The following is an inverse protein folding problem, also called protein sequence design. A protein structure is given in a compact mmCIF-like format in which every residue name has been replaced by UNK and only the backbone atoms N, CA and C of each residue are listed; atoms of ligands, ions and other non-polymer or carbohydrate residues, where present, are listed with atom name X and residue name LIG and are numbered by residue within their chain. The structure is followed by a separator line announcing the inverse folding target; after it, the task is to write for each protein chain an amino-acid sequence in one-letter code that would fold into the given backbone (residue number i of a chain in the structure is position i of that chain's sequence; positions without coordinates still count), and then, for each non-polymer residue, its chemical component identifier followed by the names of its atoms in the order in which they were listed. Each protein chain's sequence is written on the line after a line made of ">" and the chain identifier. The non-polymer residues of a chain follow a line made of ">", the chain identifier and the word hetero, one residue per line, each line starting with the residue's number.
data_IF_228163885236
#
_entry.id   IF_228163885236
#
_cell.length_a   1.000
_cell.length_b   1.000
_cell.length_c   1.000
_cell.angle_alpha   90.00
_cell.angle_beta   90.00
_cell.angle_gamma   90.00
#
_symmetry.space_group_name_H-M   'P 1'
#
loop_
_entity.id
_entity.type
_entity.pdbx_description
1 polymer ?
#
# COMPACT_ATOMS: atom_id res chain seq x y z
N UNK A 1 13.83 16.74 28.00
CA UNK A 1 14.45 15.85 29.06
C UNK A 1 14.53 14.38 28.46
N UNK A 2 13.64 13.19 28.41
CA UNK A 2 13.72 11.81 27.83
C UNK A 2 14.28 12.08 26.90
N UNK A 3 14.16 12.91 25.70
CA UNK A 3 14.33 12.55 24.11
C UNK A 3 16.21 13.29 24.19
N UNK A 4 16.51 14.23 25.44
CA UNK A 4 17.73 15.00 25.00
C UNK A 4 18.83 13.45 26.03
N UNK A 5 18.13 12.59 26.65
CA UNK A 5 18.60 11.61 27.43
C UNK A 5 19.32 10.23 26.09
N UNK A 6 18.00 10.15 25.37
CA UNK A 6 17.72 9.36 24.08
C UNK A 6 19.31 9.85 23.32
N UNK A 7 18.91 10.85 22.56
CA UNK A 7 20.13 11.63 22.03
C UNK A 7 21.71 11.40 22.30
N UNK A 8 21.76 12.00 23.80
CA UNK A 8 23.09 11.80 23.72
C UNK A 8 23.61 10.35 24.12
N UNK A 9 22.51 9.52 24.40
CA UNK A 9 22.73 7.79 24.69
C UNK A 9 23.36 7.15 23.15
N UNK A 10 22.30 7.69 22.01
CA UNK A 10 22.74 7.35 21.02
C UNK A 10 23.84 7.61 20.11
N UNK A 11 24.63 8.88 20.52
CA UNK A 11 25.43 9.57 20.07
C UNK A 11 27.01 8.36 20.95
N UNK A 12 26.64 8.47 22.25
CA UNK A 12 27.52 7.45 23.05
C UNK A 12 27.43 6.12 22.32
N UNK A 13 26.33 5.62 21.68
CA UNK A 13 26.32 3.60 21.33
C UNK A 13 27.17 4.04 20.06
N UNK A 14 26.67 4.98 19.13
CA UNK A 14 26.90 4.79 17.83
C UNK A 14 28.65 5.02 17.74
N UNK A 15 29.49 6.10 18.64
CA UNK A 15 30.69 5.83 18.97
C UNK A 15 31.46 4.61 19.22
N UNK A 16 30.84 3.71 19.43
CA UNK A 16 31.31 2.33 20.46
C UNK A 16 30.69 1.12 19.20
N UNK A 17 29.80 1.08 18.92
CA UNK A 17 28.54 0.67 17.94
C UNK A 17 27.83 1.04 17.39
N UNK A 18 27.57 1.67 15.82
CA UNK A 18 26.72 1.77 15.27
C UNK A 18 25.82 1.19 14.52
N UNK A 19 25.87 -0.08 14.76
CA UNK A 19 24.65 -1.15 14.86
C UNK A 19 24.73 -2.45 16.05
N UNK A 20 23.76 -1.82 16.91
CA UNK A 20 23.75 -2.54 18.38
C UNK A 20 23.81 -3.77 18.41
N UNK A 21 23.56 -4.95 19.15
CA UNK A 21 23.00 -5.75 18.91
C UNK A 21 21.49 -5.64 20.00
N UNK A 22 20.29 -6.78 20.39
CA UNK A 22 19.24 -6.42 20.89
C UNK A 22 19.97 -6.61 22.67
N UNK A 23 21.25 -7.54 22.24
CA UNK A 23 21.71 -7.19 24.04
C UNK A 23 22.64 -6.38 24.66
N UNK A 24 23.12 -5.86 23.74
CA UNK A 24 23.41 -4.09 24.12
C UNK A 24 22.54 -2.90 24.35
N UNK A 25 21.50 -3.19 23.68
CA UNK A 25 20.41 -2.31 23.69
C UNK A 25 19.65 -2.70 25.56
N UNK A 26 19.75 -3.88 25.78
CA UNK A 26 19.24 -3.93 26.91
C UNK A 26 20.20 -3.72 28.59
N UNK A 27 21.74 -3.89 27.89
CA UNK A 27 22.50 -3.36 28.93
C UNK A 27 22.64 -1.81 28.98
N UNK A 28 22.60 -1.41 27.82
CA UNK A 28 22.67 0.19 28.04
C UNK A 28 20.74 0.61 29.12
N UNK A 29 20.00 -0.04 28.48
CA UNK A 29 18.90 0.34 29.33
C UNK A 29 19.02 -0.07 30.63
N UNK A 30 19.67 -0.76 31.33
CA UNK A 30 19.81 -1.52 32.19
C UNK A 30 20.65 -0.10 32.95
N UNK A 31 21.50 -0.18 33.09
CA UNK A 31 22.91 0.64 32.92
C UNK A 31 21.95 2.24 33.25
N UNK A 32 21.33 2.56 32.83
CA UNK A 32 20.57 4.07 32.71
C UNK A 32 19.86 3.85 33.75
N UNK A 33 19.13 3.19 33.82
CA UNK A 33 18.15 2.96 35.31
C UNK A 33 19.27 2.80 36.68
N UNK A 34 20.08 1.93 36.55
CA UNK A 34 20.72 1.77 37.69
C UNK A 34 21.27 2.83 38.01
N UNK A 35 22.15 3.83 36.81
CA UNK A 35 23.03 4.90 37.41
C UNK A 35 21.52 5.94 37.68
N UNK A 36 20.69 6.06 37.36
CA UNK A 36 19.30 7.33 37.52
C UNK A 36 18.37 6.27 37.93
N UNK A 37 18.13 5.67 39.17
CA UNK A 37 16.82 5.19 39.97
C UNK A 37 15.76 6.17 39.69
N UNK A 38 15.72 7.23 39.35
CA UNK A 38 14.31 8.08 39.06
C UNK A 38 13.58 8.07 37.35
N UNK A 39 14.41 7.53 37.06
CA UNK A 39 14.03 7.45 35.47
C UNK A 39 13.14 5.90 35.74
N UNK A 40 12.95 5.39 36.67
CA UNK A 40 11.93 4.02 36.56
C UNK A 40 10.53 4.15 36.02
N UNK A 41 9.98 3.69 35.28
CA UNK A 41 8.47 3.76 35.18
C UNK A 41 7.79 3.40 35.52
N UNK A 42 6.72 3.77 36.80
CA UNK A 42 6.18 2.93 37.26
C UNK A 42 4.72 1.82 36.80
N UNK A 43 4.49 0.73 36.97
CA UNK A 43 3.93 -0.37 36.34
C UNK A 43 4.75 -0.99 35.15
N UNK A 44 5.91 -1.03 34.74
CA UNK A 44 6.68 -2.18 33.55
C UNK A 44 7.26 -3.15 34.89
N UNK A 45 7.21 -4.23 34.08
CA UNK A 45 7.61 -5.93 34.69
C UNK A 45 9.03 -5.84 34.68
N UNK A 46 9.22 -4.97 34.27
CA UNK A 46 11.26 -4.91 33.68
C UNK A 46 11.41 -3.10 33.64
N UNK A 47 11.81 -2.49 35.03
CA UNK A 47 11.66 -0.76 34.77
C UNK A 47 12.68 -0.09 34.15
N UNK A 48 13.08 -0.77 33.04
CA UNK A 48 14.49 -0.34 31.70
C UNK A 48 13.45 -0.57 30.66
N UNK A 49 12.90 -1.48 30.34
CA UNK A 49 12.08 -2.03 28.93
C UNK A 49 11.72 -1.02 27.89
N UNK A 50 10.41 -0.03 28.43
CA UNK A 50 10.12 1.13 27.73
C UNK A 50 11.39 2.16 26.93
N UNK A 51 12.35 2.10 28.00
CA UNK A 51 13.61 2.92 27.73
C UNK A 51 14.44 2.23 26.13
N UNK A 52 14.99 0.57 25.75
CA UNK A 52 15.16 -0.03 25.30
C UNK A 52 14.57 0.31 23.88
N UNK A 53 13.21 -0.11 23.90
CA UNK A 53 12.62 0.29 22.47
C UNK A 53 13.02 1.75 22.37
N UNK A 54 12.78 2.88 22.81
CA UNK A 54 12.73 4.30 23.10
C UNK A 54 14.37 4.23 22.25
N UNK A 55 15.46 3.56 22.85
CA UNK A 55 16.65 3.96 22.17
C UNK A 55 17.10 3.24 20.64
N UNK A 56 16.27 1.72 21.03
CA UNK A 56 16.30 1.28 19.35
C UNK A 56 15.73 2.19 18.00
N UNK A 57 14.74 2.61 18.58
CA UNK A 57 14.00 3.79 17.42
C UNK A 57 14.85 5.05 17.35
N UNK A 58 15.69 5.61 18.37
CA UNK A 58 15.92 6.68 18.45
C UNK A 58 17.56 6.36 17.40
N UNK A 59 18.71 4.96 17.85
CA UNK A 59 19.66 4.77 17.38
C UNK A 59 19.44 5.14 15.38
N UNK A 60 18.23 3.96 15.28
CA UNK A 60 17.73 3.82 13.93
C UNK A 60 17.33 5.68 13.35
N UNK A 61 17.51 6.18 13.79
CA UNK A 61 16.83 7.85 13.02
C UNK A 61 18.48 8.64 13.76
N UNK A 62 19.19 8.26 14.18
CA UNK A 62 20.36 8.91 14.51
C UNK A 62 21.55 8.27 13.44
N UNK A 63 21.62 6.90 13.38
CA UNK A 63 22.19 5.95 12.14
C UNK A 63 22.07 6.80 10.82
N UNK A 64 20.18 7.11 10.61
CA UNK A 64 20.06 8.18 9.06
C UNK A 64 20.43 9.51 9.23
N UNK A 65 21.04 9.60 10.51
CA UNK A 65 21.50 11.36 10.56
C UNK A 65 22.49 11.45 9.79
N UNK A 66 23.93 10.47 10.53
CA UNK A 66 24.96 10.05 10.45
C UNK A 66 25.36 10.10 8.85
N UNK A 67 24.56 9.29 8.32
CA UNK A 67 24.42 8.54 6.87
C UNK A 67 24.30 10.06 5.96
N UNK A 68 23.42 10.83 5.90
CA UNK A 68 22.89 11.91 5.39
C UNK A 68 24.44 12.94 5.61
N UNK A 69 25.08 12.99 6.71
CA UNK A 69 26.24 13.61 7.04
C UNK A 69 27.29 13.01 6.01
N UNK A 70 27.93 12.37 5.56
CA UNK A 70 28.36 11.61 4.53
C UNK A 70 29.51 10.56 5.01
N UNK A 71 29.17 9.86 6.62
CA UNK A 71 30.27 9.24 7.56
C UNK A 71 30.88 7.74 7.15
N UNK A 72 32.00 7.69 6.60
CA UNK A 72 32.19 6.35 5.86
C UNK A 72 32.17 5.38 6.76
N UNK A 73 31.82 4.80 7.88
CA UNK A 73 31.67 3.69 8.62
C UNK A 73 30.42 3.04 7.94
N UNK A 74 29.66 4.13 7.80
CA UNK A 74 27.89 3.69 7.55
C UNK A 74 28.31 3.06 5.82
N UNK A 75 29.28 3.13 5.20
CA UNK A 75 29.23 2.83 3.44
C UNK A 75 29.61 1.55 3.32
N UNK A 76 29.97 0.26 4.28
CA UNK A 76 30.01 -0.82 3.41
C UNK A 76 28.75 -1.30 4.05
N UNK A 77 27.84 -1.03 4.43
CA UNK A 77 26.29 -1.46 4.61
C UNK A 77 25.55 -0.74 3.45
N UNK A 78 26.35 0.18 2.43
CA UNK A 78 25.46 1.19 1.34
C UNK A 78 25.44 0.06 0.59
N UNK A 79 23.93 -0.01 -0.07
CA UNK A 79 23.53 -0.54 -1.29
C UNK A 79 24.18 0.12 -2.19
N UNK A 80 25.37 -0.32 -3.41
CA UNK A 80 25.52 0.64 -4.27
C UNK A 80 24.84 1.31 -4.95
N UNK A 81 25.10 2.65 -4.90
CA UNK A 81 24.58 3.79 -5.25
C UNK A 81 24.78 3.75 -6.74
N UNK A 82 23.93 2.38 -7.94
CA UNK A 82 24.20 2.47 -9.27
C UNK A 82 22.48 2.33 -9.28
N UNK A 83 21.74 3.17 -10.04
CA UNK A 83 20.43 3.94 -9.81
C UNK A 83 19.17 2.72 -9.42
N UNK A 84 19.37 2.83 -8.14
CA UNK A 84 18.58 1.74 -7.12
C UNK A 84 16.94 2.88 -6.80
N UNK A 85 16.27 2.87 -7.55
CA UNK A 85 15.00 3.66 -7.68
C UNK A 85 14.73 3.42 -5.60
N UNK A 86 14.37 4.55 -5.07
CA UNK A 86 14.27 4.96 -3.60
C UNK A 86 13.25 3.66 -3.01
N UNK A 87 13.30 2.76 -2.48
CA UNK A 87 12.15 1.45 -1.99
C UNK A 87 11.24 2.65 -0.95
N UNK A 88 10.33 3.48 -1.39
CA UNK A 88 9.71 4.18 -0.53
C UNK A 88 8.84 3.18 0.06
N UNK A 89 8.89 3.34 1.52
CA UNK A 89 8.30 2.66 2.69
C UNK A 89 6.03 2.50 1.95
N UNK A 90 6.22 1.25 2.55
CA UNK A 90 4.47 1.18 2.17
C UNK A 90 4.12 2.22 0.60
N UNK A 91 4.08 1.12 -0.63
CA UNK A 91 4.23 1.59 -1.98
C UNK A 91 3.38 0.50 -2.26
N UNK A 92 2.97 -0.87 -2.13
CA UNK A 92 3.15 -2.09 -2.44
C UNK A 92 1.91 -2.64 -2.33
N UNK A 93 0.72 -3.45 -2.52
CA UNK A 93 0.69 -4.74 -2.42
C UNK A 93 0.88 -5.37 -3.90
N UNK A 94 2.05 -5.72 -3.98
CA UNK A 94 2.58 -6.91 -4.87
C UNK A 94 2.68 -6.16 -6.28
N UNK A 95 3.44 -4.52 -6.21
CA UNK A 95 2.76 -3.80 -7.49
C UNK A 95 3.42 -4.13 -8.53
N UNK A 96 4.52 -4.88 -9.09
CA UNK A 96 5.36 -5.06 -10.25
C UNK A 96 4.70 -6.77 -10.74
N UNK A 97 3.87 -7.61 -10.48
CA UNK A 97 3.64 -8.79 -10.83
C UNK A 97 3.46 -8.78 -12.53
N UNK A 98 4.73 -8.85 -13.30
CA UNK A 98 4.45 -9.32 -14.31
C UNK A 98 4.65 -10.86 -15.12
N UNK A 99 3.34 -11.70 -14.80
CA UNK A 99 3.33 -13.07 -15.32
C UNK A 99 3.79 -12.85 -16.47
N UNK A 100 4.59 -14.02 -17.13
CA UNK A 100 5.16 -14.41 -17.98
C UNK A 100 3.86 -15.33 -19.04
N UNK A 101 3.89 -15.05 -20.48
CA UNK A 101 2.91 -15.59 -21.51
C UNK A 101 2.79 -17.02 -20.86
N UNK A 102 1.81 -17.52 -21.38
CA UNK A 102 1.39 -19.22 -21.10
C UNK A 102 2.15 -19.57 -21.99
N UNK A 103 2.69 -20.89 -21.77
CA UNK A 103 3.46 -21.89 -22.96
C UNK A 103 2.73 -21.87 -24.57
N UNK A 104 3.61 -21.34 -25.26
CA UNK A 104 3.45 -21.73 -26.56
C UNK A 104 2.35 -20.38 -26.63
N UNK A 105 2.54 -19.27 -26.26
CA UNK A 105 1.17 -18.07 -27.11
C UNK A 105 2.31 -17.22 -27.09
N UNK A 106 1.91 -16.31 -27.95
CA UNK A 106 2.65 -15.33 -28.51
C UNK A 106 1.99 -14.13 -28.49
N UNK A 107 2.31 -12.58 -28.26
CA UNK A 107 1.60 -11.55 -27.99
C UNK A 107 0.65 -11.28 -29.22
N UNK A 108 1.01 -11.77 -30.43
CA UNK A 108 0.09 -11.74 -31.86
C UNK A 108 -0.98 -12.64 -31.33
N UNK A 109 -0.95 -13.76 -30.66
CA UNK A 109 -1.77 -15.10 -30.10
C UNK A 109 -3.02 -14.24 -29.12
N UNK A 110 -2.45 -13.54 -28.12
CA UNK A 110 -3.55 -12.88 -27.05
C UNK A 110 -3.77 -11.86 -27.64
N UNK A 111 -3.51 -10.78 -28.43
CA UNK A 111 -4.50 -9.60 -29.23
C UNK A 111 -5.64 -10.51 -29.85
N UNK A 112 -5.49 -11.31 -30.71
CA UNK A 112 -6.53 -11.78 -31.49
C UNK A 112 -7.71 -12.55 -29.86
N UNK A 113 -6.99 -12.84 -29.04
CA UNK A 113 -7.66 -13.41 -28.17
C UNK A 113 -8.60 -11.92 -27.08
N UNK A 114 -8.06 -11.04 -27.12
CA UNK A 114 -8.65 -9.55 -26.87
C UNK A 114 -9.58 -8.79 -27.81
N UNK A 115 -9.16 -9.72 -29.19
CA UNK A 115 -10.74 -8.89 -30.28
C UNK A 115 -11.40 -9.66 -30.15
N UNK A 116 -11.21 -10.84 -30.06
CA UNK A 116 -12.79 -11.81 -29.81
C UNK A 116 -13.14 -11.32 -28.13
N UNK A 117 -12.98 -11.05 -27.54
CA UNK A 117 -13.94 -10.55 -26.16
C UNK A 117 -14.57 -9.30 -26.48
N UNK A 118 -13.44 -8.46 -26.95
CA UNK A 118 -14.20 -7.04 -27.32
C UNK A 118 -15.41 -7.28 -28.24
N UNK A 119 -15.67 -8.45 -28.98
CA UNK A 119 -16.60 -9.00 -30.23
C UNK A 119 -17.82 -9.61 -29.19
N UNK A 120 -16.98 -10.38 -28.35
CA UNK A 120 -18.38 -11.18 -27.47
C UNK A 120 -19.16 -10.03 -26.58
N UNK A 121 -18.48 -9.22 -25.73
CA UNK A 121 -19.05 -8.28 -25.57
C UNK A 121 -20.14 -6.84 -26.29
N UNK A 122 -19.76 -7.08 -27.43
CA UNK A 122 -21.13 -6.82 -28.21
C UNK A 122 -21.82 -7.46 -28.49
N UNK A 123 -22.07 -8.91 -28.26
CA UNK A 123 -22.99 -9.26 -28.45
C UNK A 123 -24.36 -8.78 -27.78
N UNK A 124 -25.81 -8.90 -28.20
CA UNK A 124 -26.85 -8.82 -27.87
C UNK A 124 -26.96 -10.00 -26.44
N UNK A 125 -26.75 -10.80 -26.58
CA UNK A 125 -26.72 -12.18 -25.34
C UNK A 125 -25.23 -12.29 -25.16
N UNK A 126 -24.35 -11.72 -24.29
CA UNK A 126 -23.11 -12.10 -23.63
C UNK A 126 -22.38 -13.23 -22.56
N UNK A 127 -21.97 -13.87 -23.64
CA UNK A 127 -21.38 -15.40 -22.90
C UNK A 127 -20.45 -15.12 -21.46
N UNK A 128 -20.75 -14.92 -20.75
CA UNK A 128 -19.75 -13.86 -19.25
C UNK A 128 -18.71 -14.91 -19.15
N UNK A 129 -19.66 -16.48 -19.07
CA UNK A 129 -18.20 -17.46 -18.95
C UNK A 129 -16.60 -17.31 -20.03
N UNK A 130 -17.35 -17.22 -21.02
CA UNK A 130 -16.41 -16.51 -22.54
C UNK A 130 -15.67 -15.72 -21.95
N UNK A 131 -16.25 -14.61 -21.69
CA UNK A 131 -15.36 -13.55 -21.49
C UNK A 131 -14.68 -13.44 -20.17
N UNK A 132 -14.78 -14.13 -19.17
CA UNK A 132 -13.58 -14.64 -18.04
C UNK A 132 -12.67 -15.59 -18.39
N UNK A 133 -12.94 -16.49 -19.28
CA UNK A 133 -11.83 -17.65 -19.80
C UNK A 133 -10.96 -16.91 -20.34
N UNK A 134 -11.58 -15.97 -21.13
CA UNK A 134 -10.68 -14.84 -22.19
C UNK A 134 -9.87 -13.84 -21.38
N UNK A 135 -10.10 -13.04 -20.36
CA UNK A 135 -10.06 -11.97 -19.15
C UNK A 135 -8.69 -12.80 -18.53
N UNK A 136 -8.87 -13.94 -18.39
CA UNK A 136 -7.88 -15.24 -17.50
C UNK A 136 -6.77 -15.07 -18.35
N UNK A 137 -7.17 -15.92 -19.71
CA UNK A 137 -6.01 -16.15 -20.72
C UNK A 137 -5.34 -14.75 -21.45
N UNK A 138 -5.89 -13.75 -21.54
CA UNK A 138 -4.70 -12.58 -21.56
C UNK A 138 -4.93 -11.71 -20.43
N UNK A 139 -4.36 -11.96 -19.24
CA UNK A 139 -4.08 -11.40 -18.05
C UNK A 139 -2.38 -10.76 -17.86
N UNK A 140 -1.77 -12.04 -18.47
CA UNK A 140 -0.07 -11.41 -18.97
C UNK A 140 0.07 -10.35 -19.85
N UNK A 141 -0.57 -10.20 -20.93
CA UNK A 141 -0.77 -8.84 -22.12
C UNK A 141 -0.77 -8.52 -21.25
N UNK A 142 -1.87 -7.70 -20.79
CA UNK A 142 -2.60 -6.80 -20.06
C UNK A 142 -1.82 -6.19 -18.92
N UNK A 143 -1.26 -7.29 -18.18
CA UNK A 143 -0.47 -6.44 -16.92
C UNK A 143 0.70 -6.08 -17.88
N UNK A 144 1.17 -6.31 -18.75
CA UNK A 144 2.36 -5.88 -19.34
C UNK A 144 2.66 -4.82 -20.12
N UNK A 145 1.09 -4.65 -20.83
CA UNK A 145 0.83 -3.39 -21.44
C UNK A 145 0.54 -1.84 -20.00
N UNK A 146 -0.16 -2.65 -19.11
CA UNK A 146 -0.70 -1.26 -18.12
C UNK A 146 0.71 -1.31 -17.55
N UNK A 147 2.24 -2.29 -17.08
CA UNK A 147 2.95 -2.05 -16.61
C UNK A 147 3.98 -1.52 -17.32
N UNK A 148 4.55 -1.63 -18.29
CA UNK A 148 5.49 -0.89 -19.29
C UNK A 148 4.93 0.39 -20.09
N UNK A 149 3.55 0.13 -20.52
CA UNK A 149 3.44 1.98 -21.01
C UNK A 149 2.51 3.06 -20.37
N UNK A 150 2.24 2.36 -18.74
CA UNK A 150 1.43 3.67 -18.06
C UNK A 150 0.73 4.03 -18.89
N UNK A 151 -0.54 3.85 -19.31
CA UNK A 151 -1.57 4.20 -19.69
C UNK A 151 -2.63 5.09 -18.67
N UNK A 152 -3.20 5.87 -19.48
CA UNK A 152 -4.30 6.70 -18.41
C UNK A 152 -5.71 5.72 -17.91
N UNK A 153 -6.21 5.55 -17.51
CA UNK A 153 -7.21 4.65 -17.31
C UNK A 153 -8.22 4.79 -18.26
N UNK A 154 -8.68 6.14 -19.00
CA UNK A 154 -9.69 6.02 -19.96
C UNK A 154 -8.89 4.82 -21.43
N UNK A 155 -7.76 5.03 -21.07
CA UNK A 155 -7.60 4.13 -22.69
C UNK A 155 -7.07 3.11 -22.58
N UNK A 156 -6.88 2.61 -21.18
CA UNK A 156 -7.42 0.98 -20.64
C UNK A 156 -8.78 0.62 -20.75
N UNK A 157 -9.94 1.79 -20.61
CA UNK A 157 -11.54 1.56 -20.46
C UNK A 157 -11.48 0.91 -22.12
N UNK A 158 -10.61 1.83 -22.92
CA UNK A 158 -11.55 1.45 -24.36
C UNK A 158 -10.81 0.41 -24.99
N UNK A 159 -9.16 -0.28 -24.22
CA UNK A 159 -8.53 -1.52 -24.90
C UNK A 159 -9.22 -2.52 -24.26
N UNK A 160 -9.74 -2.44 -23.01
CA UNK A 160 -9.63 -3.72 -22.26
C UNK A 160 -11.03 -3.53 -21.43
N UNK A 161 -12.53 -3.23 -21.78
CA UNK A 161 -13.36 -3.22 -21.59
C UNK A 161 -14.30 -3.74 -20.62
N UNK A 162 -13.95 -5.29 -20.74
CA UNK A 162 -14.42 -6.30 -20.02
C UNK A 162 -13.43 -6.20 -18.04
N UNK A 163 -12.43 -5.15 -17.92
CA UNK A 163 -11.87 -4.84 -16.91
C UNK A 163 -12.77 -3.98 -15.72
N UNK A 164 -14.00 -3.54 -16.82
CA UNK A 164 -14.65 -2.26 -15.74
C UNK A 164 -16.23 -3.21 -15.94
N UNK A 165 -16.83 -4.07 -16.29
CA UNK A 165 -17.81 -4.70 -16.86
C UNK A 165 -18.28 -5.62 -15.16
N UNK A 166 -18.51 -4.26 -14.37
CA UNK A 166 -19.50 -5.15 -13.20
C UNK A 166 -20.98 -4.29 -13.34
N UNK A 167 -21.85 -4.77 -14.29
CA UNK A 167 -23.32 -3.96 -14.43
C UNK A 167 -22.84 -2.21 -14.55
N UNK A 168 -23.07 -1.91 -15.88
CA UNK A 168 -23.39 -0.93 -17.00
C UNK A 168 -23.54 0.64 -16.21
N UNK A 169 -22.79 1.09 -16.96
CA UNK A 169 -23.13 2.60 -17.60
C UNK A 169 -24.53 3.22 -17.15
N UNK A 170 -24.07 4.41 -16.86
CA UNK A 170 -24.41 5.57 -17.54
C UNK A 170 -23.95 6.74 -17.61
N UNK A 171 -24.50 7.61 -18.97
CA UNK A 171 -23.87 8.58 -19.08
C UNK A 171 -24.13 9.88 -18.11
N UNK A 172 -23.26 11.05 -17.89
CA UNK A 172 -23.25 12.31 -17.40
C UNK A 172 -22.92 12.42 -16.06
N UNK A 173 -21.56 12.26 -15.94
CA UNK A 173 -21.10 12.90 -14.70
C UNK A 173 -19.98 13.34 -14.72
N UNK A 174 -19.40 14.80 -15.41
CA UNK A 174 -18.51 15.54 -15.57
C UNK A 174 -18.27 16.67 -14.59
N UNK A 175 -19.18 16.71 -13.83
CA UNK A 175 -19.21 18.03 -12.29
C UNK A 175 -18.48 17.62 -11.30
N UNK A 176 -18.53 16.21 -10.55
CA UNK A 176 -18.77 15.99 -9.25
C UNK A 176 -17.21 14.96 -8.96
N UNK A 177 -16.75 14.36 -10.37
CA UNK A 177 -15.49 14.01 -9.85
C UNK A 177 -13.82 14.78 -10.17
N UNK A 178 -14.39 16.35 -10.71
CA UNK A 178 -13.44 17.03 -10.88
C UNK A 178 -12.29 16.89 -9.79
N UNK A 179 -11.09 16.78 -9.95
CA UNK A 179 -9.79 16.75 -8.73
C UNK A 179 -9.43 15.47 -7.82
N UNK A 180 -10.93 14.53 -8.35
CA UNK A 180 -10.28 13.01 -7.28
C UNK A 180 -10.21 12.53 -8.24
N UNK A 181 -8.62 12.39 -7.60
CA UNK A 181 -7.95 11.28 -8.13
C UNK A 181 -8.07 9.47 -8.30
N UNK A 182 -8.67 9.29 -6.98
CA UNK A 182 -9.13 7.79 -6.38
C UNK A 182 -10.47 8.25 -5.59
N UNK A 183 -11.58 7.03 -5.53
CA UNK A 183 -11.92 6.87 -4.09
C UNK A 183 -13.60 6.83 -4.64
N UNK A 184 -14.61 6.22 -3.39
CA UNK A 184 -15.63 5.84 -3.83
C UNK A 184 -16.85 6.94 -3.68
N UNK A 185 -17.26 7.37 -4.46
CA UNK A 185 -18.83 8.36 -4.71
C UNK A 185 -19.83 7.32 -3.89
N UNK A 186 -20.65 8.45 -2.80
CA UNK A 186 -21.97 7.53 -2.61
C UNK A 186 -23.24 8.46 -2.64
N UNK A 187 -24.21 8.08 -3.10
CA UNK A 187 -25.55 8.74 -3.10
C UNK A 187 -26.73 8.48 -2.20
N UNK A 188 -27.33 9.34 -1.66
CA UNK A 188 -27.88 9.29 -0.59
C UNK A 188 -29.22 9.39 -1.34
N UNK A 189 -30.03 8.66 -0.47
CA UNK A 189 -31.72 9.64 -0.25
C UNK A 189 -31.87 9.67 1.38
N UNK A 190 -32.25 11.01 1.95
CA UNK A 190 -31.84 10.87 3.02
C UNK A 190 -31.14 10.23 3.86
N UNK A 191 -31.46 9.62 4.62
CA UNK A 191 -29.99 9.00 5.92
C UNK A 191 -29.89 7.44 4.71
N UNK A 192 -30.46 6.61 4.10
CA UNK A 192 -30.11 5.48 3.26
C UNK A 192 -29.07 5.80 2.21
N UNK A 193 -28.17 5.19 1.95
CA UNK A 193 -27.03 4.53 1.03
C UNK A 193 -27.77 4.31 -0.44
N UNK A 194 -28.19 5.16 -1.35
CA UNK A 194 -28.96 4.13 -2.39
C UNK A 194 -28.28 3.80 -3.38
N UNK A 195 -27.22 4.15 -3.73
CA UNK A 195 -25.84 4.19 -4.61
C UNK A 195 -24.56 4.11 -4.10
N UNK A 196 -23.56 2.93 -4.97
CA UNK A 196 -22.11 3.89 -4.58
C UNK A 196 -21.52 3.18 -6.28
N UNK A 197 -20.64 4.28 -6.09
CA UNK A 197 -19.50 4.42 -7.28
C UNK A 197 -17.87 4.44 -7.13
N UNK A 198 -17.39 3.89 -7.97
CA UNK A 198 -16.12 3.86 -7.85
C UNK A 198 -15.73 4.66 -8.74
N UNK A 199 -14.39 5.82 -8.45
CA UNK A 199 -13.88 7.15 -9.47
C UNK A 199 -12.30 6.38 -9.10
N UNK A 200 -11.86 7.11 -10.32
CA UNK A 200 -10.24 6.99 -10.75
C UNK A 200 -10.11 8.03 -12.11
N UNK A 201 -8.92 8.78 -11.87
CA UNK A 201 -8.14 9.66 -12.70
C UNK A 201 -9.61 10.75 -13.17
N UNK A 202 -10.42 11.08 -12.03
CA UNK A 202 -11.84 12.03 -12.29
C UNK A 202 -12.88 11.17 -13.15
N UNK A 203 -12.54 9.96 -13.53
CA UNK A 203 -13.34 9.28 -14.65
C UNK A 203 -14.53 8.10 -13.93
N UNK A 204 -16.02 8.23 -13.78
CA UNK A 204 -16.54 7.04 -12.58
C UNK A 204 -16.49 5.91 -13.79
N UNK A 205 -15.83 5.17 -13.07
CA UNK A 205 -15.21 4.29 -13.62
C UNK A 205 -16.39 2.85 -13.25
N UNK A 206 -17.03 2.46 -12.14
CA UNK A 206 -18.18 1.46 -11.59
C UNK A 206 -19.35 2.13 -10.84
N UNK A 207 -20.49 1.87 -11.09
CA UNK A 207 -21.74 2.49 -10.92
C UNK A 207 -22.58 1.11 -10.56
N UNK A 208 -23.41 1.90 -9.71
CA UNK A 208 -24.58 0.79 -8.71
C UNK A 208 -24.19 -0.38 -8.00
N UNK A 209 -23.39 0.47 -7.68
CA UNK A 209 -22.37 -0.90 -5.94
C UNK A 209 -23.39 -0.22 -4.97
N UNK A 210 -24.30 -1.93 -4.59
CA UNK A 210 -25.21 -1.94 -3.80
C UNK A 210 -24.84 -1.76 -2.30
N UNK A 211 -23.54 -1.73 -1.80
CA UNK A 211 -23.42 -1.80 -0.70
C UNK A 211 -21.68 -1.32 -0.37
N UNK A 212 -20.90 0.11 0.48
CA UNK A 212 -19.72 0.74 0.21
C UNK A 212 -18.73 -0.88 0.33
N UNK A 213 -18.82 -1.83 1.43
CA UNK A 213 -17.84 -2.99 1.21
C UNK A 213 -17.47 -3.49 -0.06
N UNK A 214 -18.20 -3.93 -1.14
CA UNK A 214 -18.19 -4.20 -2.30
C UNK A 214 -17.56 -3.42 -3.29
N UNK A 215 -17.46 -1.81 -3.17
CA UNK A 215 -16.91 -0.79 -3.80
C UNK A 215 -15.58 -0.57 -3.30
N UNK A 216 -15.43 -0.54 -1.98
CA UNK A 216 -14.10 -0.45 -1.80
C UNK A 216 -13.26 -1.65 -2.09
N UNK A 217 -13.83 -2.38 -1.85
CA UNK A 217 -13.10 -4.09 -2.35
C UNK A 217 -12.62 -3.99 -3.81
N UNK A 218 -13.51 -3.57 -4.65
CA UNK A 218 -13.43 -3.50 -6.40
C UNK A 218 -12.40 -2.24 -6.16
N UNK A 219 -12.43 -1.11 -5.53
CA UNK A 219 -11.80 -0.08 -5.71
C UNK A 219 -10.49 -0.57 -5.59
N UNK A 220 -10.18 -1.07 -4.54
CA UNK A 220 -8.24 -1.57 -4.14
C UNK A 220 -7.82 -3.31 -5.64
N UNK A 221 -9.08 -3.66 -5.92
CA UNK A 221 -8.30 -4.53 -7.12
C UNK A 221 -8.12 -3.73 -7.88
N UNK A 222 -9.07 -2.91 -8.40
CA UNK A 222 -8.83 -1.99 -9.15
C UNK A 222 -7.66 -1.36 -9.22
N UNK A 223 -7.27 -0.33 -8.65
CA UNK A 223 -5.78 -0.22 -8.26
C UNK A 223 -4.46 -0.87 -8.47
N UNK A 224 -4.62 -2.27 -8.16
CA UNK A 224 -3.89 -3.35 -7.98
C UNK A 224 -3.76 -3.68 -9.76
N UNK A 225 -4.71 -4.02 -10.28
CA UNK A 225 -4.49 -4.60 -11.54
C UNK A 225 -4.44 -3.73 -12.41
N UNK A 226 -4.71 -2.14 -12.48
CA UNK A 226 -4.02 -1.11 -13.46
C UNK A 226 -3.00 -0.32 -12.79
N UNK A 227 -2.31 -0.87 -12.13
CA UNK A 227 -1.27 -0.70 -11.45
C UNK A 227 -1.08 1.06 -10.79
N UNK A 228 -2.40 1.33 -10.39
CA UNK A 228 -2.45 2.81 -9.54
C UNK A 228 -1.54 3.05 -8.26
N UNK A 229 -0.54 3.76 -7.92
CA UNK A 229 0.10 4.22 -6.57
C UNK A 229 -1.37 4.79 -5.76
N UNK A 230 -1.54 4.45 -4.45
CA UNK A 230 -2.15 5.14 -3.97
C UNK A 230 -2.05 6.52 -3.42
N UNK A 231 -2.93 7.13 -3.65
CA UNK A 231 -2.69 9.00 -3.39
C UNK A 231 -2.07 8.70 -1.98
N UNK A 232 -0.88 9.47 -2.17
CA UNK A 232 -0.26 10.31 -0.84
C UNK A 232 -0.58 10.97 0.31
N UNK A 233 -1.89 11.58 0.07
CA UNK A 233 -2.58 11.85 1.10
C UNK A 233 -3.49 10.82 1.92
N UNK A 234 -3.99 9.64 1.45
CA UNK A 234 -4.71 8.53 1.60
C UNK A 234 -3.91 7.53 2.18
N UNK A 235 -2.28 7.32 2.07
CA UNK A 235 -1.69 6.32 2.14
C UNK A 235 -1.98 5.59 3.62
N UNK A 236 -2.30 5.90 4.57
CA UNK A 236 -2.34 5.16 5.51
C UNK A 236 -3.93 4.53 5.78
N UNK A 237 -4.63 5.55 5.36
CA UNK A 237 -6.04 4.65 4.65
C UNK A 237 -6.47 3.30 3.82
N UNK A 238 -5.66 4.11 2.74
CA UNK A 238 -4.98 2.45 1.99
C UNK A 238 -4.72 1.25 2.59
N UNK A 239 -3.64 1.98 3.41
CA UNK A 239 -2.51 0.65 4.40
C UNK A 239 -3.41 0.14 5.26
N UNK A 240 -4.25 0.82 5.67
CA UNK A 240 -5.16 0.13 7.18
C UNK A 240 -6.51 -0.85 6.02
N UNK A 241 -7.01 -0.52 5.02
CA UNK A 241 -8.10 -1.59 4.66
C UNK A 241 -7.43 -2.76 3.74
N UNK A 242 -6.08 -2.30 3.21
CA UNK A 242 -5.22 -3.57 2.80
C UNK A 242 -5.05 -4.51 3.65
N UNK A 243 -4.23 -3.87 4.95
CA UNK A 243 -3.28 -4.76 5.66
C UNK A 243 -4.75 -5.49 6.83
N UNK A 244 -5.39 -4.39 7.08
CA UNK A 244 -6.49 -4.28 8.71
C UNK A 244 -7.53 -5.32 7.99
N UNK A 245 -8.57 -4.58 7.29
CA UNK A 245 -9.83 -5.09 6.62
C UNK A 245 -9.72 -6.20 5.47
N UNK A 246 -8.89 -6.39 4.87
CA UNK A 246 -8.55 -7.51 3.45
C UNK A 246 -7.56 -8.35 4.27
N UNK A 247 -6.81 -8.06 4.93
CA UNK A 247 -5.45 -8.80 5.82
C UNK A 247 -4.67 -9.63 4.21
N UNK A 248 -4.30 -8.51 3.30
CA UNK A 248 -3.25 -8.43 2.22
C UNK A 248 -2.38 -8.02 2.49
N UNK A 249 -0.93 -8.78 2.37
CA UNK A 249 0.48 -8.95 2.26
C UNK A 249 1.07 -8.81 3.85
N UNK A 250 0.35 -9.39 4.46
CA UNK A 250 0.60 -9.92 6.20
C UNK A 250 0.76 -8.69 7.13
N UNK A 251 0.65 -9.16 8.54
CA UNK A 251 0.15 -8.45 9.73
C UNK A 251 1.09 -7.32 10.00
N UNK A 252 2.11 -6.93 9.06
CA UNK A 252 3.45 -5.71 9.72
C UNK A 252 2.30 -4.39 8.74
N UNK A 253 1.60 -3.68 9.81
CA UNK A 253 1.48 -2.21 9.60
C UNK A 253 2.23 -1.12 9.74
N UNK A 254 2.62 -0.46 9.31
CA UNK A 254 3.10 1.16 9.96
C UNK A 254 2.99 1.63 10.91
N UNK A 255 3.74 1.93 12.00
CA UNK A 255 3.48 1.71 13.18
C UNK A 255 1.87 2.91 13.40
N UNK A 256 1.87 3.72 12.79
CA UNK A 256 0.56 4.61 12.90
C UNK A 256 -0.68 3.97 12.53
N UNK A 257 -1.00 2.95 11.54
CA UNK A 257 -1.78 2.27 11.41
C UNK A 257 -1.88 1.13 12.68
N UNK A 258 -0.70 0.10 13.11
CA UNK A 258 -1.10 -0.53 14.14
C UNK A 258 -1.25 0.25 15.20
N UNK A 259 -1.00 1.64 15.65
CA UNK A 259 -1.55 2.55 16.73
C UNK A 259 -2.67 3.07 16.82
N UNK A 260 -3.51 3.07 15.44
CA UNK A 260 -4.85 3.61 15.57
C UNK A 260 -5.72 2.06 15.73
N UNK A 261 -5.12 0.84 14.90
CA UNK A 261 -5.85 -0.63 15.16
C UNK A 261 -5.91 -0.81 16.48
N UNK A 262 -4.65 -0.71 16.81
CA UNK A 262 -5.23 -1.25 18.99
C UNK A 262 -5.84 -0.22 19.68
N UNK A 263 -5.98 1.13 19.08
CA UNK A 263 -7.34 1.96 19.81
C UNK A 263 -8.27 1.81 19.18
N UNK A 264 -9.05 1.14 17.75
CA UNK A 264 -10.07 0.64 17.70
C UNK A 264 -10.66 -0.59 18.38
N UNK A 265 -9.18 -1.54 18.45
CA UNK A 265 -9.89 -2.86 18.71
C UNK A 265 -9.70 -3.25 20.62
N UNK A 266 -8.86 -2.28 20.88
CA UNK A 266 -9.10 -1.75 22.23
C UNK A 266 -10.82 -1.56 23.05
N UNK A 267 -11.44 -0.75 22.42
CA UNK A 267 -13.01 -0.69 22.46
C UNK A 267 -14.01 -1.54 22.98
N UNK A 268 -13.50 -2.40 22.14
CA UNK A 268 -14.29 -3.76 21.63
C UNK A 268 -14.56 -4.88 22.77
N UNK A 269 -13.82 -4.61 24.47
CA UNK A 269 -13.96 -5.19 25.91
C UNK A 269 -14.24 -4.56 26.84
#
# INVERSE_FOLDING_TARGET
>A
MKSDILDKLAEAIYAHNPYPSRDEYDYVAQALIQKHPCLKEPGSVSEWYCWKFSLKFKMGNFRQKMRVAGSSELRVNARASESAKRLKRARKSEVNFLPDFPEGKTQSVLDKERLAMISEMKKRKVDWKQIGEMMSGTFALQRKEIVEDEPLVAQVKDRWPALFSERQATDDEETFTWGMKVGVFMVKDGEDITDTAVVLEEAVIMNNQHDLPRAIALLMGLLFSLNIDYPNKLKYTFEMIQKVLMNIGGGQCSSLVHGLCNMLLRKTI
#
